data_IF_809317982166
#
_entry.id   IF_809317982166
#
_cell.length_a   1.000
_cell.length_b   1.000
_cell.length_c   1.000
_cell.angle_alpha   90.00
_cell.angle_beta   90.00
_cell.angle_gamma   90.00
#
_symmetry.space_group_name_H-M   'P 1'
#
loop_
_entity.id
_entity.type
_entity.pdbx_description
1 polymer ?
#
# COMPACT_ATOMS: atom_id res chain seq x y z
N UNK A 1 -13.34 -33.42 -8.91
CA UNK A 1 -13.99 -33.22 -7.60
C UNK A 1 -13.38 -31.50 -7.09
N UNK A 2 -12.27 -31.02 -7.17
CA UNK A 2 -12.35 -29.66 -6.96
C UNK A 2 -12.91 -28.35 -8.40
N UNK A 3 -13.76 -28.26 -8.74
CA UNK A 3 -14.38 -27.08 -9.41
C UNK A 3 -15.35 -27.05 -8.71
N UNK A 4 -15.45 -25.34 -8.72
CA UNK A 4 -16.29 -24.65 -7.86
C UNK A 4 -16.21 -24.12 -6.16
N UNK A 5 -15.15 -23.62 -5.72
CA UNK A 5 -15.09 -22.89 -4.52
C UNK A 5 -14.96 -21.40 -5.42
N UNK A 6 -16.02 -21.61 -6.01
CA UNK A 6 -16.93 -19.85 -6.36
C UNK A 6 -17.53 -19.22 -5.28
N UNK A 7 -16.92 -19.42 -4.13
CA UNK A 7 -17.21 -18.58 -3.13
C UNK A 7 -17.80 -17.33 -3.80
N UNK A 8 -18.65 -17.21 -4.16
CA UNK A 8 -19.19 -15.78 -4.23
C UNK A 8 -19.64 -15.55 -3.00
N UNK A 9 -18.74 -14.92 -1.64
CA UNK A 9 -19.00 -13.79 -1.19
C UNK A 9 -18.70 -12.94 -1.75
N UNK A 10 -19.85 -12.10 -1.42
CA UNK A 10 -19.05 -10.87 -1.91
C UNK A 10 -18.05 -10.52 -0.59
N UNK A 11 -16.75 -10.69 -0.53
CA UNK A 11 -16.26 -10.73 0.16
C UNK A 11 -15.91 -8.90 0.60
N UNK A 12 -15.97 -8.38 1.74
CA UNK A 12 -15.72 -6.70 1.57
C UNK A 12 -14.03 -6.75 1.28
N UNK A 13 -13.74 -6.11 0.94
CA UNK A 13 -12.17 -5.55 0.66
C UNK A 13 -11.71 -4.11 1.41
N UNK A 14 -10.85 -4.16 2.21
CA UNK A 14 -10.49 -2.95 3.14
C UNK A 14 -8.81 -2.81 1.96
N UNK A 15 -8.79 -1.48 2.17
CA UNK A 15 -7.26 -1.59 1.62
C UNK A 15 -7.18 -0.45 2.45
N UNK A 16 -6.12 -0.88 3.16
CA UNK A 16 -5.18 0.00 4.38
C UNK A 16 -3.95 0.83 4.06
N UNK A 17 -3.66 1.44 3.79
CA UNK A 17 -2.74 2.34 3.75
C UNK A 17 -2.07 3.26 4.69
N UNK A 18 -1.14 2.62 5.48
CA UNK A 18 0.10 3.37 6.32
C UNK A 18 -1.47 3.92 7.36
N UNK A 19 -2.22 3.32 7.55
CA UNK A 19 -3.56 3.36 8.20
C UNK A 19 -3.40 2.60 10.05
N UNK A 20 -2.73 3.03 10.75
CA UNK A 20 -2.38 2.28 12.02
C UNK A 20 -3.43 2.72 13.11
N UNK A 21 -4.07 3.78 12.80
CA UNK A 21 -4.24 4.25 13.92
C UNK A 21 -6.18 4.39 13.79
N UNK A 22 -6.66 3.09 12.93
CA UNK A 22 -7.88 2.42 12.76
C UNK A 22 -8.40 2.10 13.72
N UNK A 23 -9.79 2.35 14.24
CA UNK A 23 -10.37 1.29 14.96
C UNK A 23 -10.92 0.15 14.30
N UNK A 24 -10.07 -1.16 14.69
CA UNK A 24 -10.24 -2.17 14.04
C UNK A 24 -11.75 -2.74 14.35
N UNK A 25 -12.80 -2.47 15.16
CA UNK A 25 -13.54 -2.99 15.43
C UNK A 25 -14.89 -2.46 14.19
N UNK A 26 -14.20 -1.50 13.17
CA UNK A 26 -15.09 -1.28 12.24
C UNK A 26 -14.97 -1.78 11.23
N UNK A 27 -13.70 -3.09 11.19
CA UNK A 27 -13.33 -3.53 10.45
C UNK A 27 -14.10 -5.19 9.96
N UNK A 28 -14.94 -5.49 9.13
CA UNK A 28 -15.62 -6.43 9.71
C UNK A 28 -14.80 -7.92 9.81
N UNK A 29 -15.30 -8.52 10.34
CA UNK A 29 -14.09 -10.12 10.04
C UNK A 29 -14.20 -10.83 9.47
N UNK A 30 -15.23 -10.51 8.36
CA UNK A 30 -15.13 -11.35 6.69
C UNK A 30 -14.77 -10.33 5.84
N UNK A 31 -13.86 -9.57 6.03
CA UNK A 31 -13.36 -8.60 5.37
C UNK A 31 -11.89 -9.57 4.37
N UNK A 32 -11.37 -9.00 3.37
CA UNK A 32 -10.63 -9.16 2.90
C UNK A 32 -9.36 -7.68 3.27
N UNK A 33 -8.22 -8.12 3.92
CA UNK A 33 -7.91 -6.78 4.47
C UNK A 33 -6.46 -6.65 4.11
N UNK A 34 -5.92 -6.02 2.98
CA UNK A 34 -4.64 -5.62 2.56
C UNK A 34 -3.91 -4.11 3.09
N UNK A 35 -2.96 -4.54 3.86
CA UNK A 35 -1.93 -3.24 4.53
C UNK A 35 -0.87 -3.66 3.68
N UNK A 36 -0.73 -1.83 2.95
CA UNK A 36 0.57 -1.30 2.53
C UNK A 36 1.05 -0.35 3.39
N UNK A 37 2.43 -0.79 4.01
CA UNK A 37 2.78 0.31 5.13
C UNK A 37 4.34 0.24 5.03
N UNK A 38 4.92 0.99 6.21
CA UNK A 38 6.44 1.16 6.44
C UNK A 38 6.49 0.39 7.57
N UNK A 39 5.88 1.10 8.83
CA UNK A 39 5.30 0.46 10.17
C UNK A 39 4.15 -0.52 10.30
N UNK A 40 4.65 -1.38 11.32
CA UNK A 40 3.50 -2.39 11.41
C UNK A 40 2.88 -2.68 12.80
N UNK A 41 2.29 -1.80 13.31
CA UNK A 41 1.45 -1.70 14.71
C UNK A 41 0.44 -2.71 14.20
N UNK A 42 -1.22 -2.23 15.07
CA UNK A 42 -2.29 -2.97 15.26
C UNK A 42 -2.85 -3.22 14.36
N UNK A 43 -2.84 -2.65 12.91
CA UNK A 43 -3.44 -2.51 11.20
C UNK A 43 -2.92 -4.14 10.82
N UNK A 44 -1.80 -4.28 11.11
CA UNK A 44 -0.71 -5.76 10.13
C UNK A 44 -1.79 -7.06 10.66
N UNK A 45 -1.41 -6.75 12.21
CA UNK A 45 -2.36 -7.80 12.89
C UNK A 45 -3.79 -8.27 11.97
N UNK A 46 -4.45 -7.34 11.63
CA UNK A 46 -5.75 -7.71 11.08
C UNK A 46 -5.86 -8.36 9.12
N UNK A 47 -4.19 -7.95 8.93
CA UNK A 47 -4.08 -8.24 7.82
C UNK A 47 -3.95 -9.44 7.32
N UNK A 48 -4.40 -9.25 6.10
CA UNK A 48 -4.60 -10.67 5.42
C UNK A 48 -3.45 -11.02 4.24
N UNK A 49 -2.72 -9.73 3.88
CA UNK A 49 -1.94 -9.27 3.05
C UNK A 49 -1.51 -8.63 3.39
N UNK A 50 0.34 -8.53 3.19
CA UNK A 50 0.66 -6.93 3.96
C UNK A 50 2.10 -6.95 2.36
N UNK A 51 1.69 -5.60 2.18
CA UNK A 51 2.51 -4.55 1.27
C UNK A 51 3.75 -4.08 1.38
N UNK A 52 4.92 -4.38 2.21
CA UNK A 52 5.87 -3.34 1.91
C UNK A 52 5.89 -1.92 1.54
N UNK A 53 6.22 -0.73 2.45
CA UNK A 53 6.56 0.39 1.65
C UNK A 53 6.94 1.26 1.84
N UNK A 54 7.90 2.52 1.03
CA UNK A 54 8.92 3.10 1.78
C UNK A 54 8.57 4.08 2.39
N UNK A 55 9.55 4.34 3.86
CA UNK A 55 9.27 5.53 4.65
C UNK A 55 9.07 6.85 4.04
N UNK A 56 8.75 7.73 5.31
CA UNK A 56 8.87 9.14 4.66
C UNK A 56 10.36 9.83 4.48
N UNK A 57 11.28 9.08 5.18
CA UNK A 57 12.55 9.61 4.57
C UNK A 57 13.48 8.80 3.19
N UNK A 58 12.37 7.71 2.57
CA UNK A 58 12.73 7.35 1.81
C UNK A 58 11.90 7.11 0.41
N UNK A 59 11.08 8.59 0.33
CA UNK A 59 10.09 8.73 -0.30
C UNK A 59 9.95 10.24 -0.90
N UNK A 60 9.57 10.81 -2.18
CA UNK A 60 9.56 11.92 -2.67
C UNK A 60 8.16 12.61 -2.16
N UNK A 61 7.84 13.76 -1.59
CA UNK A 61 7.43 14.74 -1.67
C UNK A 61 6.55 14.63 -0.03
N UNK A 62 6.26 15.85 -0.17
CA UNK A 62 5.03 16.02 1.29
C UNK A 62 4.40 17.33 1.28
N UNK A 63 3.09 17.67 1.42
CA UNK A 63 2.38 18.60 1.50
C UNK A 63 1.49 18.95 3.06
N UNK A 64 2.20 20.38 3.52
CA UNK A 64 2.25 20.74 4.68
C UNK A 64 0.42 21.36 5.18
N UNK A 65 0.34 21.73 6.09
CA UNK A 65 -1.20 22.06 6.27
C UNK A 65 -1.36 23.40 5.72
N UNK A 66 -0.29 24.17 5.83
CA UNK A 66 -0.47 25.53 4.78
C UNK A 66 -0.55 25.63 3.51
N UNK A 67 -0.97 24.14 2.86
CA UNK A 67 -0.60 23.95 1.14
C UNK A 67 0.95 23.78 0.87
N UNK A 68 1.94 24.25 2.26
CA UNK A 68 2.97 24.25 0.93
C UNK A 68 3.12 23.09 0.66
N UNK A 69 3.95 22.75 -0.85
CA UNK A 69 4.43 21.63 -1.40
C UNK A 69 6.00 21.27 -0.90
N UNK A 70 6.40 20.31 -0.27
CA UNK A 70 7.96 20.21 0.38
C UNK A 70 8.51 19.17 -0.46
N UNK A 71 9.85 19.08 -1.41
CA UNK A 71 10.80 18.31 -2.45
C UNK A 71 11.11 17.15 -0.91
N UNK A 72 10.87 15.93 -0.63
CA UNK A 72 11.60 15.28 0.21
C UNK A 72 12.88 14.68 -0.76
N UNK A 73 14.12 14.56 -0.45
CA UNK A 73 15.27 13.60 -1.10
C UNK A 73 15.48 12.86 -0.17
N UNK A 74 15.79 11.78 -0.90
CA UNK A 74 16.20 10.43 -0.46
C UNK A 74 17.57 10.61 0.47
N UNK A 75 17.11 10.05 2.32
CA UNK A 75 18.02 10.32 2.81
C UNK A 75 18.75 9.19 3.30
N UNK A 76 18.21 8.28 2.64
CA UNK A 76 18.50 6.65 2.97
C UNK A 76 18.89 5.86 1.97
N UNK A 77 19.23 4.77 1.10
CA UNK A 77 19.26 3.80 0.46
C UNK A 77 18.04 2.95 0.92
N UNK A 78 16.94 2.43 0.13
CA UNK A 78 16.27 1.54 0.03
C UNK A 78 16.90 0.43 1.03
N UNK A 79 16.21 -0.51 1.84
CA UNK A 79 16.92 -1.54 2.61
C UNK A 79 15.48 -2.28 1.89
N UNK A 80 15.96 -3.53 1.28
CA UNK A 80 15.07 -4.99 1.05
C UNK A 80 14.45 -4.79 -0.13
N UNK A 81 13.18 -5.97 0.14
CA UNK A 81 12.18 -5.36 -1.29
C UNK A 81 11.23 -4.41 -1.32
N UNK A 82 11.47 -3.42 -0.70
CA UNK A 82 10.23 -2.71 -0.44
C UNK A 82 10.17 -1.87 -1.69
N UNK A 83 8.96 -1.28 -2.38
CA UNK A 83 8.41 -0.60 -2.93
C UNK A 83 8.13 0.62 -2.77
N UNK A 84 8.21 1.71 -3.56
CA UNK A 84 7.07 3.32 -3.70
C UNK A 84 5.68 3.10 -3.42
N UNK A 85 5.26 3.70 -2.77
CA UNK A 85 3.80 3.54 -2.26
C UNK A 85 2.75 3.73 -4.05
N UNK A 86 3.10 4.16 -4.69
CA UNK A 86 2.30 4.33 -6.02
C UNK A 86 2.60 3.06 -6.98
N UNK A 87 4.00 2.40 -6.79
CA UNK A 87 4.46 1.69 -7.35
C UNK A 87 3.91 0.01 -7.28
N UNK A 88 3.53 -0.16 -6.10
CA UNK A 88 2.70 -1.42 -5.19
C UNK A 88 0.97 -0.94 -6.26
N UNK A 89 0.44 0.08 -5.65
CA UNK A 89 -0.64 0.66 -6.22
C UNK A 89 -0.84 0.46 -8.31
N UNK A 90 -0.12 0.93 -8.49
CA UNK A 90 0.29 0.79 -9.98
C UNK A 90 0.27 -0.64 -10.26
N UNK A 91 1.18 -1.75 -9.92
CA UNK A 91 1.05 -3.09 -10.24
C UNK A 91 0.17 -3.88 -9.57
N UNK A 92 0.05 -3.72 -8.75
CA UNK A 92 -1.87 -4.04 -8.06
C UNK A 92 -2.78 -3.99 -9.19
N UNK A 93 -2.94 -2.79 -9.89
CA UNK A 93 -3.82 -2.13 -10.63
C UNK A 93 -3.69 -3.04 -12.11
N UNK A 94 -2.56 -3.33 -12.46
CA UNK A 94 -1.74 -3.80 -14.12
C UNK A 94 -2.36 -5.15 -13.63
N UNK A 95 -2.12 -5.83 -12.21
CA UNK A 95 -2.48 -7.58 -12.51
C UNK A 95 -4.39 -7.87 -11.93
N UNK A 96 -5.00 -6.60 -11.74
CA UNK A 96 -6.17 -6.60 -11.68
C UNK A 96 -6.90 -6.37 -12.82
N UNK A 97 -6.14 -6.17 -13.86
CA UNK A 97 -6.64 -5.48 -15.13
C UNK A 97 -7.65 -4.78 -15.33
N UNK A 98 -7.13 -3.79 -14.26
CA UNK A 98 -7.17 -2.36 -14.39
C UNK A 98 -6.12 -1.20 -14.55
N UNK A 99 -5.74 -1.36 -15.73
CA UNK A 99 -4.47 -0.39 -15.86
C UNK A 99 -5.17 1.20 -16.41
N UNK A 100 -5.07 2.05 -14.95
CA UNK A 100 -5.53 3.54 -15.31
C UNK A 100 -3.65 4.11 -14.87
N UNK A 101 -3.29 3.27 -14.05
CA UNK A 101 -2.04 4.52 -13.60
C UNK A 101 -1.00 4.18 -14.54
N UNK A 102 -0.13 5.46 -15.35
CA UNK A 102 0.39 5.45 -16.42
C UNK A 102 1.96 5.26 -15.22
N UNK A 103 2.86 4.34 -16.05
CA UNK A 103 4.09 4.89 -15.60
C UNK A 103 4.88 5.90 -15.72
N UNK A 104 5.40 6.92 -14.73
CA UNK A 104 5.97 8.09 -14.93
C UNK A 104 7.51 7.58 -15.12
N UNK A 105 8.28 6.65 -15.03
CA UNK A 105 9.70 6.74 -15.55
C UNK A 105 9.95 6.78 -14.35
N UNK A 106 9.64 7.15 -13.27
CA UNK A 106 10.40 7.38 -12.27
C UNK A 106 10.95 6.57 -11.14
N UNK A 107 12.27 5.84 -11.81
CA UNK A 107 13.31 4.76 -11.64
C UNK A 107 13.37 5.58 -10.33
N UNK A 108 13.13 4.91 -9.08
CA UNK A 108 14.05 5.53 -7.69
C UNK A 108 15.57 5.50 -8.29
N UNK A 109 16.32 6.30 -8.33
CA UNK A 109 17.71 6.79 -9.07
C UNK A 109 18.49 6.33 -7.62
N UNK A 110 18.46 4.80 -7.60
CA UNK A 110 19.60 4.36 -7.15
C UNK A 110 20.80 4.76 -7.53
N UNK A 111 21.39 5.20 -7.12
CA UNK A 111 22.93 5.70 -7.53
C UNK A 111 23.58 4.33 -7.13
#
# INVERSE_FOLDING_TARGET
MYQNLTITLNLLKVYLMDADDLDLEKVPNNAFVIYQGHHGNWSVYCANVIFPSLAFFEKDGIVNTEGCVRIIVLAVSIVDDVRGDWKIIRELSEVAGASCLKDCGIQSFVY
#
